data_IF_584545923218
#
_entry.id   IF_584545923218
#
_cell.length_a   1.000
_cell.length_b   1.000
_cell.length_c   1.000
_cell.angle_alpha   90.00
_cell.angle_beta   90.00
_cell.angle_gamma   90.00
#
_symmetry.space_group_name_H-M   'P 1'
#
loop_
_entity.id
_entity.type
_entity.pdbx_description
1 polymer ?
#
# COMPACT_ATOMS: atom_id res chain seq x y z
N UNK A 1 41.21 0.10 45.42
CA UNK A 1 40.72 0.76 44.42
C UNK A 1 40.91 0.40 43.22
N UNK A 2 40.58 -0.89 42.47
CA UNK A 2 40.94 -1.44 41.21
C UNK A 2 40.06 -2.33 40.39
N UNK A 3 39.13 -1.22 40.31
CA UNK A 3 37.55 -2.57 39.79
C UNK A 3 36.62 -1.64 38.86
N UNK A 4 36.85 -0.35 38.89
CA UNK A 4 36.72 0.72 37.67
C UNK A 4 36.60 0.45 36.18
N UNK A 5 37.75 -0.34 35.47
CA UNK A 5 38.37 -0.01 34.24
C UNK A 5 37.63 -1.10 33.59
N UNK A 6 36.92 -2.23 34.50
CA UNK A 6 36.54 -3.64 33.32
C UNK A 6 35.34 -3.34 32.69
N UNK A 7 34.39 -2.08 33.54
CA UNK A 7 32.77 -1.89 33.16
C UNK A 7 32.75 -1.17 31.98
N UNK A 8 34.10 0.01 31.70
CA UNK A 8 33.95 0.72 30.46
C UNK A 8 34.07 -0.23 29.37
N UNK A 9 35.04 -1.42 29.29
CA UNK A 9 35.31 -1.90 27.74
C UNK A 9 33.79 -2.54 27.49
N UNK A 10 33.25 -3.31 28.57
CA UNK A 10 31.94 -3.90 28.33
C UNK A 10 30.97 -3.43 27.83
N UNK A 11 30.72 -2.22 27.58
CA UNK A 11 29.51 -0.81 27.20
C UNK A 11 30.06 -0.43 25.48
N UNK A 12 31.28 -0.54 25.19
CA UNK A 12 31.89 -0.23 23.72
C UNK A 12 31.40 -1.56 22.68
N UNK A 13 31.41 -2.92 22.98
CA UNK A 13 31.50 -4.16 22.60
C UNK A 13 30.21 -4.10 21.73
N UNK A 14 29.23 -3.74 23.14
CA UNK A 14 27.55 -3.72 22.23
C UNK A 14 27.09 -2.63 21.51
N UNK A 15 28.08 -1.51 21.12
CA UNK A 15 27.70 -0.59 20.02
C UNK A 15 27.86 -1.38 18.28
N UNK A 16 29.38 -1.81 18.76
CA UNK A 16 29.48 -2.42 17.33
C UNK A 16 29.00 -3.73 16.96
N UNK A 17 27.95 -4.08 17.43
CA UNK A 17 26.94 -5.21 17.15
C UNK A 17 25.52 -4.55 16.86
N UNK A 18 25.24 -3.29 16.87
CA UNK A 18 24.18 -2.38 16.49
C UNK A 18 24.34 -1.84 15.26
N UNK A 19 25.63 -2.21 14.45
CA UNK A 19 25.94 -1.91 13.40
C UNK A 19 25.72 -3.34 12.23
N UNK A 20 24.63 -3.61 12.87
CA UNK A 20 24.12 -4.68 11.17
C UNK A 20 23.42 -3.75 10.00
N UNK A 21 24.45 -3.28 8.89
CA UNK A 21 24.05 -2.75 7.92
C UNK A 21 23.02 -3.69 7.47
N UNK A 22 21.91 -3.64 7.39
CA UNK A 22 20.86 -3.96 6.54
C UNK A 22 20.89 -3.47 5.38
N UNK A 23 20.96 -4.33 4.40
CA UNK A 23 21.57 -3.93 2.99
C UNK A 23 19.90 -3.53 2.57
N UNK A 24 20.25 -2.45 2.09
CA UNK A 24 18.27 -1.78 1.32
C UNK A 24 18.01 -2.77 0.33
N UNK A 25 16.56 -3.38 0.76
CA UNK A 25 16.36 -4.35 -0.68
C UNK A 25 15.64 -3.83 -1.72
N UNK A 26 16.16 -3.94 -2.71
CA UNK A 26 15.45 -3.68 -4.28
C UNK A 26 13.74 -3.94 -3.58
N UNK A 27 13.06 -2.69 -3.73
CA UNK A 27 11.56 -2.81 -4.27
C UNK A 27 11.28 -3.64 -5.15
N UNK A 28 10.01 -4.31 -4.85
CA UNK A 28 9.78 -5.36 -5.68
C UNK A 28 8.77 -4.77 -7.24
N UNK A 29 8.10 -3.09 -7.13
CA UNK A 29 7.56 -2.75 -8.03
C UNK A 29 8.57 -1.43 -8.06
N UNK A 30 8.45 -1.25 -9.17
CA UNK A 30 8.94 0.11 -9.82
C UNK A 30 6.93 1.07 -9.64
N UNK A 31 7.55 2.21 -9.53
CA UNK A 31 7.00 3.77 -9.72
C UNK A 31 5.67 3.63 -10.48
N UNK A 32 6.45 3.44 -11.85
CA UNK A 32 5.58 3.35 -13.37
C UNK A 32 4.58 2.12 -12.68
N UNK A 33 4.69 0.67 -12.75
CA UNK A 33 3.88 -0.41 -12.55
C UNK A 33 2.92 0.59 -11.20
N UNK A 34 3.45 0.91 -10.16
CA UNK A 34 2.58 1.59 -9.06
C UNK A 34 1.45 2.16 -9.65
N UNK A 35 1.96 3.45 -10.23
CA UNK A 35 1.16 4.79 -10.77
C UNK A 35 0.21 3.73 -11.82
N UNK A 36 0.48 2.94 -12.59
CA UNK A 36 -0.90 2.30 -13.48
C UNK A 36 -1.49 1.18 -12.86
N UNK A 37 -1.32 0.61 -11.31
CA UNK A 37 -2.01 -0.09 -10.45
C UNK A 37 -2.90 1.28 -10.11
N UNK A 38 -2.53 2.26 -9.56
CA UNK A 38 -3.22 3.50 -8.85
C UNK A 38 -4.34 3.86 -9.82
N UNK A 39 -3.95 4.10 -10.86
CA UNK A 39 -4.76 4.36 -12.01
C UNK A 39 -6.07 3.70 -12.47
N UNK A 40 -5.39 1.91 -12.16
CA UNK A 40 -6.48 1.11 -12.70
C UNK A 40 -7.14 1.12 -11.81
N UNK A 41 -7.41 1.07 -10.17
CA UNK A 41 -7.52 0.92 -9.23
C UNK A 41 -8.86 1.78 -9.43
N UNK A 42 -8.37 2.64 -9.22
CA UNK A 42 -9.53 4.47 -9.26
C UNK A 42 -10.65 4.53 -10.26
N UNK A 43 -10.01 3.95 -11.71
CA UNK A 43 -10.94 4.04 -12.86
C UNK A 43 -11.91 2.90 -12.70
N UNK A 44 -11.32 1.81 -12.34
CA UNK A 44 -12.37 0.76 -11.63
C UNK A 44 -13.44 1.12 -10.45
N UNK A 45 -13.38 1.91 -9.96
CA UNK A 45 -14.35 2.13 -8.71
C UNK A 45 -14.80 3.40 -9.38
N UNK A 46 -14.19 4.45 -10.05
CA UNK A 46 -14.93 5.14 -10.97
C UNK A 46 -16.02 4.96 -11.82
N UNK A 47 -15.67 3.57 -12.49
CA UNK A 47 -16.52 2.83 -13.44
C UNK A 47 -17.79 2.37 -12.57
N UNK A 48 -17.16 1.74 -11.87
CA UNK A 48 -18.60 0.94 -11.34
C UNK A 48 -19.98 1.99 -10.89
N UNK A 49 -19.24 3.21 -9.70
CA UNK A 49 -19.84 4.16 -8.93
C UNK A 49 -20.62 4.94 -10.05
N UNK A 50 -20.26 4.96 -11.47
CA UNK A 50 -20.99 5.97 -12.61
C UNK A 50 -22.19 5.07 -13.67
N UNK A 51 -22.11 3.44 -12.89
CA UNK A 51 -22.97 3.17 -13.36
C UNK A 51 -24.88 3.29 -12.56
N UNK A 52 -25.79 3.48 -13.45
CA UNK A 52 -26.92 3.41 -12.97
C UNK A 52 -27.92 2.75 -12.74
N UNK A 53 -27.51 1.76 -13.36
CA UNK A 53 -28.43 -0.04 -13.05
C UNK A 53 -27.71 -0.53 -11.75
N UNK A 54 -28.01 -0.16 -10.91
CA UNK A 54 -27.80 -0.89 -9.78
C UNK A 54 -27.14 -2.57 -10.02
N UNK A 55 -27.98 -3.40 -10.53
CA UNK A 55 -27.93 -4.67 -10.66
C UNK A 55 -26.58 -4.93 -11.94
N UNK A 56 -26.46 -3.99 -12.48
CA UNK A 56 -25.14 -4.12 -13.52
C UNK A 56 -23.87 -3.93 -12.44
N UNK A 57 -23.87 -2.56 -11.85
CA UNK A 57 -23.19 -2.25 -10.36
C UNK A 57 -22.64 -3.15 -9.78
N UNK A 58 -23.61 -3.71 -9.31
CA UNK A 58 -23.81 -5.12 -8.44
C UNK A 58 -23.09 -6.24 -8.92
N UNK A 59 -23.29 -7.01 -10.06
CA UNK A 59 -22.57 -7.57 -10.94
C UNK A 59 -21.10 -7.32 -11.37
N UNK A 60 -20.75 -6.00 -11.77
CA UNK A 60 -19.63 -5.74 -12.33
C UNK A 60 -18.69 -5.34 -10.84
N UNK A 61 -19.09 -5.01 -9.47
CA UNK A 61 -18.48 -5.06 -8.65
C UNK A 61 -17.81 -6.36 -8.14
N UNK A 62 -19.11 -7.54 -7.94
CA UNK A 62 -18.90 -9.14 -7.85
C UNK A 62 -17.62 -9.39 -8.70
N UNK A 63 -18.05 -9.47 -10.37
CA UNK A 63 -17.23 -9.40 -11.03
C UNK A 63 -15.58 -9.17 -10.96
N UNK A 64 -15.36 -8.28 -10.55
CA UNK A 64 -14.21 -7.80 -10.39
C UNK A 64 -13.41 -8.36 -8.78
N UNK A 65 -14.39 -8.09 -8.02
CA UNK A 65 -13.87 -9.04 -6.48
C UNK A 65 -13.80 -10.42 -6.62
N UNK A 66 -14.35 -11.21 -7.44
CA UNK A 66 -14.60 -12.67 -7.81
C UNK A 66 -13.17 -13.13 -8.56
N UNK A 67 -13.26 -12.40 -9.66
CA UNK A 67 -12.30 -12.66 -10.60
C UNK A 67 -10.37 -12.19 -10.14
N UNK A 68 -10.34 -11.41 -8.86
CA UNK A 68 -9.70 -10.89 -8.83
C UNK A 68 -8.68 -9.90 -9.88
N UNK A 69 -9.31 -9.15 -10.26
CA UNK A 69 -9.05 -9.10 -11.87
C UNK A 69 -7.75 -7.62 -12.24
N UNK A 70 -7.74 -7.18 -10.94
CA UNK A 70 -7.04 -5.82 -10.35
C UNK A 70 -5.84 -6.78 -9.68
N UNK A 71 -4.76 -7.36 -10.22
CA UNK A 71 -3.26 -7.45 -9.47
C UNK A 71 -3.02 -6.26 -8.77
N UNK A 72 -3.21 -6.37 -7.43
CA UNK A 72 -3.00 -5.23 -6.21
C UNK A 72 -1.58 -5.45 -5.48
N UNK A 73 -0.69 -5.07 -5.94
CA UNK A 73 0.27 -5.26 -4.80
C UNK A 73 0.88 -4.39 -3.96
N UNK A 74 0.68 -4.84 -2.74
CA UNK A 74 -0.20 -3.21 -1.85
C UNK A 74 1.81 -3.41 -1.13
N UNK A 75 1.43 -1.71 -1.17
CA UNK A 75 2.52 -1.19 -0.81
C UNK A 75 2.82 0.01 0.42
N UNK A 76 0.95 0.39 0.32
CA UNK A 76 0.14 0.53 1.73
C UNK A 76 -0.91 -0.28 2.25
N UNK A 77 -2.17 0.20 2.68
CA UNK A 77 -2.65 -0.49 2.63
C UNK A 77 -4.41 -0.08 1.41
N UNK A 78 -3.73 0.12 0.42
CA UNK A 78 -4.82 0.64 -0.88
C UNK A 78 -5.37 -0.55 -1.23
N UNK A 79 -4.98 -1.56 -1.26
CA UNK A 79 -5.52 -3.01 -2.23
C UNK A 79 -6.89 -3.41 -0.72
N UNK A 80 -6.31 -3.62 0.48
CA UNK A 80 -7.39 -3.87 1.36
C UNK A 80 -8.51 -2.53 0.87
N UNK A 81 -8.57 -1.58 1.29
CA UNK A 81 -9.57 -0.37 1.13
C UNK A 81 -10.04 -0.54 -0.42
N UNK A 82 -9.48 -1.38 -1.15
CA UNK A 82 -10.50 -1.69 -2.72
C UNK A 82 -11.08 -2.77 -2.68
N UNK A 83 -10.61 -3.76 -2.12
CA UNK A 83 -11.02 -5.16 -1.39
C UNK A 83 -12.49 -4.28 -0.67
N UNK A 84 -12.51 -3.49 0.64
CA UNK A 84 -13.48 -2.87 0.91
C UNK A 84 -14.64 -2.20 0.60
N UNK A 85 -14.20 -1.56 -0.68
CA UNK A 85 -15.14 -0.81 -1.16
C UNK A 85 -16.25 -1.71 -1.97
N UNK A 86 -14.77 -2.55 -2.92
CA UNK A 86 -16.10 -3.40 -3.86
C UNK A 86 -17.03 -4.55 -2.90
N UNK A 87 -16.75 -4.96 -2.15
CA UNK A 87 -17.33 -5.64 -0.90
C UNK A 87 -18.54 -4.63 -0.40
N UNK A 88 -18.58 -3.42 -0.57
CA UNK A 88 -19.60 -3.03 0.12
C UNK A 88 -20.49 -2.38 -0.69
N UNK A 89 -19.78 -2.06 -2.10
CA UNK A 89 -20.94 -1.71 -3.38
C UNK A 89 -21.51 -3.00 -2.95
N UNK A 90 -20.97 -4.46 -3.36
CA UNK A 90 -21.58 -6.22 -3.69
C UNK A 90 -22.79 -5.99 -2.61
N UNK A 91 -23.07 -5.64 -1.18
CA UNK A 91 -24.10 -6.15 -0.36
C UNK A 91 -24.60 -4.52 -0.82
N UNK A 92 -24.49 -3.77 -0.84
CA UNK A 92 -25.44 -2.39 -0.75
C UNK A 92 -26.65 -2.41 -1.84
N UNK A 93 -25.41 -3.27 -3.06
CA UNK A 93 -26.70 -3.47 -4.10
C UNK A 93 -27.69 -4.69 -4.31
N UNK A 94 -27.26 -5.71 -3.48
CA UNK A 94 -27.63 -7.08 -3.17
C UNK A 94 -29.15 -6.69 -3.51
N UNK A 95 -29.61 -5.86 -2.45
CA UNK A 95 -30.90 -6.16 -2.00
C UNK A 95 -31.96 -4.62 -3.01
N UNK A 96 -30.97 -4.12 -4.19
CA UNK A 96 -31.77 -3.18 -4.88
C UNK A 96 -30.69 -1.90 -4.37
N UNK A 97 -31.26 -0.25 -4.53
CA UNK A 97 -30.94 1.01 -4.70
C UNK A 97 -30.32 1.36 -3.59
N UNK A 98 -28.89 1.34 -3.44
CA UNK A 98 -28.24 1.51 -2.21
C UNK A 98 -28.59 2.85 -0.89
N UNK A 99 -28.82 2.60 0.24
CA UNK A 99 -29.45 3.78 0.86
C UNK A 99 -28.39 4.97 1.13
N UNK A 100 -29.21 5.91 1.26
CA UNK A 100 -27.94 7.04 1.65
C UNK A 100 -26.75 7.01 2.99
N UNK A 101 -27.06 6.29 3.81
CA UNK A 101 -25.82 5.43 4.66
C UNK A 101 -25.00 4.63 3.67
N UNK A 102 -25.13 3.98 2.99
CA UNK A 102 -24.07 2.81 2.37
C UNK A 102 -23.24 3.51 1.48
N UNK A 103 -24.37 4.70 0.47
CA UNK A 103 -23.47 5.99 -0.48
C UNK A 103 -22.59 6.44 0.33
N UNK A 104 -22.58 7.16 1.12
CA UNK A 104 -21.38 7.90 2.41
C UNK A 104 -20.23 6.85 2.44
N UNK A 105 -20.68 5.88 3.11
CA UNK A 105 -20.10 5.02 3.51
C UNK A 105 -18.73 4.60 2.55
N UNK A 106 -19.60 4.47 1.35
CA UNK A 106 -18.19 3.92 0.26
C UNK A 106 -17.75 5.56 -0.43
N UNK A 107 -18.43 6.08 -0.77
CA UNK A 107 -17.44 7.77 -0.43
C UNK A 107 -16.71 7.98 0.52
N UNK A 108 -16.87 7.83 1.64
CA UNK A 108 -15.64 7.60 2.87
C UNK A 108 -14.57 6.75 2.33
N UNK A 109 -14.52 5.49 1.57
CA UNK A 109 -13.52 4.14 1.43
C UNK A 109 -13.05 5.13 0.75
N UNK A 110 -13.55 5.50 -0.79
CA UNK A 110 -13.06 6.21 -2.25
C UNK A 110 -12.17 7.14 -1.62
N UNK A 111 -12.30 8.19 -0.73
CA UNK A 111 -11.52 9.05 0.00
C UNK A 111 -10.31 8.30 0.15
N UNK A 112 -10.07 7.41 1.28
CA UNK A 112 -9.39 6.74 2.21
C UNK A 112 -8.47 6.10 0.70
N UNK A 113 -8.78 5.43 -0.08
CA UNK A 113 -8.33 4.72 -0.96
C UNK A 113 -7.31 5.93 -1.57
N UNK A 114 -7.99 7.15 -1.85
CA UNK A 114 -6.90 7.88 -2.66
C UNK A 114 -5.94 8.48 -1.63
N UNK A 115 -6.16 8.24 -0.46
CA UNK A 115 -4.79 9.17 0.68
C UNK A 115 -3.93 8.04 0.46
N UNK A 116 -4.14 6.52 0.40
CA UNK A 116 -3.42 5.02 0.84
C UNK A 116 -2.80 5.01 -0.57
N UNK A 117 -3.32 5.36 -1.70
CA UNK A 117 -2.80 5.04 -3.02
C UNK A 117 -1.60 6.51 -2.93
N UNK A 118 -1.81 7.43 -2.70
CA UNK A 118 -1.05 8.76 -2.28
C UNK A 118 0.14 8.22 -1.32
N UNK A 119 -0.24 7.88 0.24
CA UNK A 119 0.89 6.89 0.49
C UNK A 119 1.89 5.94 0.60
N UNK A 120 1.46 5.00 -0.40
CA UNK A 120 2.05 3.87 -0.93
C UNK A 120 2.52 4.57 -2.08
N UNK A 121 2.92 5.64 -3.20
CA UNK A 121 3.48 5.70 -3.86
C UNK A 121 4.85 6.56 -3.35
N UNK A 122 4.50 7.62 -2.05
CA UNK A 122 5.62 7.92 -1.29
C UNK A 122 6.31 7.00 -0.14
N UNK A 123 5.77 6.03 0.12
CA UNK A 123 6.70 4.67 1.18
C UNK A 123 7.52 4.24 -0.32
N UNK A 124 7.14 3.75 -1.68
CA UNK A 124 7.64 2.91 -2.59
C UNK A 124 8.44 4.31 -3.03
N UNK A 125 8.70 5.51 -3.37
CA UNK A 125 9.64 6.31 -3.92
C UNK A 125 10.81 6.42 -2.36
N UNK A 126 10.29 6.21 -1.14
CA UNK A 126 11.53 6.76 -0.09
C UNK A 126 12.13 4.83 -0.60
N UNK A 127 11.54 4.10 -0.37
CA UNK A 127 12.63 2.29 -0.58
C UNK A 127 13.43 2.84 -1.68
N UNK A 128 12.83 2.69 -3.02
CA UNK A 128 14.11 2.92 -3.99
C UNK A 128 15.23 3.93 -3.73
N UNK A 129 14.75 5.12 -2.75
CA UNK A 129 16.03 6.10 -2.92
C UNK A 129 16.88 5.76 -1.70
N UNK A 130 16.05 5.02 -0.81
CA UNK A 130 17.08 4.54 0.72
C UNK A 130 17.97 3.04 -0.56
N UNK A 131 17.21 2.44 -1.69
CA UNK A 131 17.91 1.34 -2.08
C UNK A 131 19.35 2.06 -3.13
N UNK A 132 18.51 3.12 -3.69
CA UNK A 132 20.28 3.73 -4.28
C UNK A 132 21.21 4.00 -3.23
N UNK A 133 20.64 4.89 -2.25
CA UNK A 133 21.57 5.44 -1.90
C UNK A 133 22.92 4.44 -0.92
N UNK A 134 22.01 2.91 -0.63
CA UNK A 134 22.84 2.13 0.09
C UNK A 134 23.81 1.05 -1.39
N UNK A 135 23.23 1.41 -2.49
CA UNK A 135 24.15 0.78 -3.76
C UNK A 135 25.30 1.69 -3.87
N UNK A 136 25.60 3.20 -3.83
CA UNK A 136 25.88 4.35 -3.91
C UNK A 136 27.74 3.96 -2.80
N UNK A 137 27.12 3.90 -1.83
CA UNK A 137 28.22 3.59 -0.71
C UNK A 137 29.08 2.53 -0.73
N UNK A 138 28.47 1.23 -1.28
CA UNK A 138 29.08 0.19 -1.33
C UNK A 138 29.85 0.12 -2.64
N UNK A 139 29.63 0.76 -3.55
CA UNK A 139 30.25 1.47 -5.09
C UNK A 139 31.75 2.22 -4.73
N UNK A 140 31.66 3.39 -3.84
CA UNK A 140 33.08 3.94 -3.81
C UNK A 140 33.54 3.52 -2.11
N UNK A 141 33.74 2.38 -1.78
CA UNK A 141 34.63 1.47 -0.66
C UNK A 141 35.67 0.64 -1.74
N UNK A 142 35.77 0.86 -2.84
CA UNK A 142 36.54 -0.06 -3.85
C UNK A 142 37.63 0.77 -4.20
#
# INVERSE_FOLDING_TARGET
>A
MKNINLLLCFSILFISLLSCSRKAEKPKLTLSEYSTQAITSKGIVEKILSESDYKKMHEIALAVESSRAVDCKAVSDECNILGQILNKIVKSTNDGLPGEADNVAIYKLVNQLNDELSIGHEKLAEQWKEYINAQSVEGNSK
#
